data_IF_907989603682
#
_entry.id   IF_907989603682
#
_cell.length_a   1.000
_cell.length_b   1.000
_cell.length_c   1.000
_cell.angle_alpha   90.00
_cell.angle_beta   90.00
_cell.angle_gamma   90.00
#
_symmetry.space_group_name_H-M   'P 1'
#
loop_
_entity.id
_entity.type
_entity.pdbx_description
1 polymer ?
#
# COMPACT_ATOMS: atom_id res chain seq x y z
N UNK A 1 25.70 6.72 -6.05
CA UNK A 1 25.03 6.77 -4.65
C UNK A 1 23.99 5.32 -5.32
N UNK A 2 23.95 4.03 -4.48
CA UNK A 2 23.55 2.76 -4.63
C UNK A 2 22.01 3.28 -4.09
N UNK A 3 20.89 3.31 -4.76
CA UNK A 3 19.46 3.68 -4.02
C UNK A 3 18.97 2.10 -3.97
N UNK A 4 19.17 1.82 -2.78
CA UNK A 4 18.48 0.91 -2.13
C UNK A 4 16.82 0.95 -1.65
N UNK A 5 16.21 2.05 -2.13
CA UNK A 5 14.65 2.06 -2.37
C UNK A 5 13.99 1.94 -4.00
N UNK A 6 14.70 1.71 -4.24
CA UNK A 6 14.02 1.60 -5.90
C UNK A 6 12.73 1.00 -6.08
N UNK A 7 11.94 1.34 -6.14
CA UNK A 7 10.67 0.82 -6.12
C UNK A 7 10.37 -0.91 -6.81
N UNK A 8 11.19 -0.79 -7.72
CA UNK A 8 10.98 -1.57 -8.86
C UNK A 8 11.45 -2.65 -8.38
N UNK A 9 13.03 -2.50 -7.96
CA UNK A 9 13.69 -3.60 -7.52
C UNK A 9 13.58 -4.31 -6.40
N UNK A 10 12.60 -3.63 -5.35
CA UNK A 10 11.68 -3.64 -3.95
C UNK A 10 11.21 -4.60 -3.97
N UNK A 11 10.16 -4.00 -5.22
CA UNK A 11 8.96 -5.11 -5.34
C UNK A 11 9.41 -6.35 -6.16
N UNK A 12 10.59 -6.23 -6.97
CA UNK A 12 11.02 -7.72 -7.75
C UNK A 12 11.79 -8.67 -6.71
N UNK A 13 12.39 -7.81 -5.44
CA UNK A 13 12.97 -9.00 -4.70
C UNK A 13 12.05 -9.58 -3.79
N UNK A 14 11.00 -8.36 -2.95
CA UNK A 14 10.38 -9.22 -2.08
C UNK A 14 9.32 -10.17 -2.51
N UNK A 15 8.76 -10.04 -3.95
CA UNK A 15 7.59 -11.02 -4.91
C UNK A 15 8.72 -12.41 -4.52
N UNK A 16 9.76 -12.55 -5.08
CA UNK A 16 10.60 -13.54 -5.30
C UNK A 16 11.42 -14.08 -4.33
N UNK A 17 11.57 -13.52 -3.17
CA UNK A 17 12.21 -13.76 -1.20
C UNK A 17 11.01 -14.29 -0.46
N UNK A 18 9.71 -13.96 -0.72
CA UNK A 18 8.57 -14.36 -0.51
C UNK A 18 7.92 -15.72 -1.06
N UNK A 19 7.96 -15.49 -2.10
CA UNK A 19 7.84 -16.84 -3.14
C UNK A 19 8.52 -17.82 -2.65
N UNK A 20 9.73 -17.78 -2.69
CA UNK A 20 10.83 -18.71 -2.22
C UNK A 20 11.01 -19.44 -0.82
N UNK A 21 10.10 -18.26 -0.09
CA UNK A 21 10.16 -18.84 1.34
C UNK A 21 8.90 -19.45 1.85
N UNK A 22 7.65 -19.19 0.81
CA UNK A 22 6.80 -19.97 0.80
C UNK A 22 6.34 -21.42 0.31
N UNK A 23 7.42 -21.67 -0.95
CA UNK A 23 7.77 -22.59 -1.43
C UNK A 23 8.58 -23.48 -0.61
N UNK A 24 8.99 -23.30 0.63
CA UNK A 24 9.44 -24.22 1.60
C UNK A 24 8.49 -24.95 2.15
N UNK A 25 7.87 -26.42 2.34
CA UNK A 25 6.58 -26.91 2.90
C UNK A 25 7.50 -27.13 4.42
N UNK A 26 7.39 -26.09 5.16
CA UNK A 26 7.27 -26.29 6.75
C UNK A 26 6.60 -26.82 7.42
N UNK A 27 6.51 -28.46 7.68
CA UNK A 27 5.78 -28.78 8.67
C UNK A 27 4.27 -29.26 8.56
N UNK A 28 4.37 -29.33 7.07
CA UNK A 28 3.17 -30.12 6.09
C UNK A 28 1.84 -29.16 6.27
N UNK A 29 2.02 -27.90 6.71
CA UNK A 29 0.84 -26.95 7.27
C UNK A 29 -0.05 -26.77 5.71
N UNK A 30 0.40 -26.99 4.91
CA UNK A 30 0.23 -26.49 3.14
C UNK A 30 0.21 -27.50 2.11
N UNK A 31 -0.43 -27.51 1.27
CA UNK A 31 -0.39 -28.44 0.05
C UNK A 31 1.02 -28.27 -0.45
N UNK A 32 2.11 -29.13 -1.01
CA UNK A 32 2.88 -27.95 -1.78
C UNK A 32 2.47 -27.46 -2.98
N UNK A 33 3.53 -26.73 -3.55
CA UNK A 33 2.95 -25.83 -4.60
C UNK A 33 2.76 -27.30 -6.36
N UNK A 34 1.68 -26.54 -7.29
CA UNK A 34 1.41 -26.89 -8.17
C UNK A 34 2.24 -26.90 -8.98
N UNK A 35 3.12 -27.43 -10.37
CA UNK A 35 3.64 -26.84 -11.32
C UNK A 35 2.97 -25.56 -11.73
N UNK A 36 1.66 -25.62 -11.81
CA UNK A 36 0.92 -24.51 -12.47
C UNK A 36 1.12 -23.29 -11.64
N UNK A 37 1.28 -23.44 -10.34
CA UNK A 37 1.68 -21.98 -9.18
C UNK A 37 2.85 -21.80 -9.52
N UNK A 38 3.79 -22.67 -9.34
CA UNK A 38 5.17 -22.21 -9.59
C UNK A 38 5.85 -21.35 -11.27
N UNK A 39 4.85 -21.41 -12.07
CA UNK A 39 4.53 -21.02 -13.52
C UNK A 39 3.96 -19.47 -13.37
N UNK A 40 2.63 -19.90 -12.56
CA UNK A 40 2.07 -18.19 -12.39
C UNK A 40 3.26 -17.50 -12.06
N UNK A 41 4.17 -17.54 -10.55
CA UNK A 41 4.51 -16.68 -9.76
C UNK A 41 5.67 -16.42 -10.33
N UNK A 42 6.41 -17.29 -11.42
CA UNK A 42 7.37 -16.73 -12.23
C UNK A 42 7.25 -15.89 -13.08
N UNK A 43 6.28 -16.23 -13.94
CA UNK A 43 5.87 -14.78 -15.12
C UNK A 43 4.99 -14.00 -14.86
N UNK A 44 4.59 -13.60 -13.60
CA UNK A 44 4.32 -12.94 -12.46
C UNK A 44 5.47 -11.31 -12.58
N UNK A 45 6.34 -12.52 -11.95
CA UNK A 45 7.72 -11.41 -11.33
C UNK A 45 8.67 -11.39 -12.63
N UNK A 46 8.80 -11.93 -13.41
CA UNK A 46 9.50 -11.50 -14.36
C UNK A 46 8.57 -10.61 -15.83
N UNK A 47 6.83 -11.16 -15.75
CA UNK A 47 6.28 -9.50 -16.54
C UNK A 47 6.95 -8.76 -15.91
N UNK A 48 6.31 -8.24 -14.67
CA UNK A 48 6.12 -7.27 -13.60
C UNK A 48 7.83 -6.60 -14.16
N UNK A 49 9.05 -7.24 -13.96
CA UNK A 49 10.73 -7.06 -14.40
C UNK A 49 10.43 -6.66 -15.56
N UNK A 50 9.73 -6.83 -16.78
CA UNK A 50 9.76 -6.56 -18.14
C UNK A 50 9.46 -5.10 -18.41
N UNK A 51 8.32 -4.72 -17.72
CA UNK A 51 7.30 -3.51 -17.79
C UNK A 51 8.06 -2.72 -16.97
N UNK A 52 8.70 -2.79 -16.04
CA UNK A 52 9.74 -2.39 -15.23
C UNK A 52 11.34 -1.29 -16.03
N UNK A 53 11.43 -2.34 -17.13
CA UNK A 53 13.03 -1.67 -17.92
C UNK A 53 12.99 -0.71 -18.78
N UNK A 54 11.42 -0.69 -19.15
CA UNK A 54 11.38 0.71 -19.80
C UNK A 54 11.87 1.99 -19.63
N UNK A 55 12.21 2.63 -18.18
CA UNK A 55 12.55 3.36 -17.50
C UNK A 55 13.44 2.95 -17.00
N UNK A 56 14.25 2.01 -16.53
CA UNK A 56 15.30 1.90 -15.47
C UNK A 56 16.70 2.00 -15.80
N UNK A 57 16.78 2.16 -16.70
CA UNK A 57 18.13 2.39 -17.57
C UNK A 57 18.91 3.84 -17.81
N UNK A 58 17.61 4.85 -17.44
CA UNK A 58 17.88 6.33 -17.79
C UNK A 58 18.13 6.55 -16.22
N UNK A 59 18.13 6.57 -15.11
CA UNK A 59 18.14 7.28 -13.79
C UNK A 59 19.18 7.15 -13.12
N UNK A 60 20.32 7.63 -13.01
CA UNK A 60 21.10 7.90 -11.90
C UNK A 60 20.66 8.89 -11.10
N UNK A 61 20.49 8.16 -9.89
CA UNK A 61 19.99 8.76 -8.27
C UNK A 61 20.99 9.94 -7.92
N UNK A 62 20.72 10.71 -8.02
CA UNK A 62 20.92 12.13 -7.28
C UNK A 62 19.82 11.90 -5.71
N UNK A 63 20.31 12.62 -4.51
CA UNK A 63 19.77 13.21 -3.73
C UNK A 63 19.18 14.25 -4.02
N UNK A 64 17.88 14.35 -3.58
CA UNK A 64 16.58 15.17 -4.17
C UNK A 64 16.97 17.07 -3.93
N UNK A 65 17.07 17.62 -4.53
CA UNK A 65 16.74 18.80 -4.06
C UNK A 65 15.78 19.25 -3.21
N UNK A 66 15.73 20.15 -2.35
CA UNK A 66 14.56 20.61 -1.70
C UNK A 66 14.18 21.84 -2.47
N UNK A 67 12.69 21.12 -3.06
CA UNK A 67 11.85 22.25 -3.50
C UNK A 67 10.55 23.01 -2.41
N UNK A 68 10.80 24.45 -2.59
CA UNK A 68 9.71 24.99 -1.98
C UNK A 68 7.78 24.91 -2.58
N UNK A 69 7.45 24.26 -1.78
CA UNK A 69 6.25 23.90 -1.91
C UNK A 69 5.41 25.14 -1.49
N UNK A 70 4.40 25.81 -2.36
CA UNK A 70 3.86 26.99 -2.67
C UNK A 70 2.90 26.55 -1.40
N UNK A 71 2.36 28.03 -0.96
CA UNK A 71 1.20 28.02 0.13
C UNK A 71 -0.12 27.30 -0.30
N UNK A 72 -0.94 27.17 -1.27
CA UNK A 72 -1.50 26.38 -1.61
C UNK A 72 -1.59 24.89 -1.13
N UNK A 73 -0.58 24.39 -1.49
CA UNK A 73 -0.18 22.82 -1.03
C UNK A 73 -0.12 22.99 0.74
N UNK A 74 -0.18 24.15 1.45
CA UNK A 74 -0.07 23.77 2.88
C UNK A 74 -1.79 23.98 3.37
N UNK A 75 -2.18 25.33 1.90
CA UNK A 75 -3.43 25.02 2.87
C UNK A 75 -4.45 23.64 2.37
N UNK A 76 -4.05 22.93 1.42
CA UNK A 76 -5.02 21.78 1.20
C UNK A 76 -4.53 21.15 2.06
N UNK A 77 -2.97 20.47 2.53
CA UNK A 77 -2.78 20.20 3.56
C UNK A 77 -3.62 19.67 4.77
N UNK A 78 -3.51 20.90 5.42
CA UNK A 78 -4.45 21.55 6.70
C UNK A 78 -5.93 21.16 6.39
N UNK A 79 -6.79 21.54 5.55
CA UNK A 79 -7.85 21.45 5.24
C UNK A 79 -8.09 19.71 5.14
N UNK A 80 -7.52 19.05 4.47
CA UNK A 80 -7.45 17.57 4.45
C UNK A 80 -7.03 16.82 6.03
N UNK A 81 -6.43 17.48 6.68
CA UNK A 81 -6.08 17.38 8.14
C UNK A 81 -7.17 17.33 8.56
N UNK A 82 -8.30 18.49 8.89
CA UNK A 82 -9.19 18.39 9.20
C UNK A 82 -10.48 17.89 8.87
N UNK A 83 -10.35 17.60 7.74
CA UNK A 83 -12.17 17.06 7.20
C UNK A 83 -11.42 15.30 7.64
N UNK A 84 -10.39 14.46 7.36
CA UNK A 84 -9.96 13.35 7.93
C UNK A 84 -9.90 13.12 9.55
N UNK A 85 -9.42 13.71 9.91
CA UNK A 85 -9.23 14.02 11.71
C UNK A 85 -10.78 14.33 12.36
N UNK A 86 -11.69 14.88 11.61
CA UNK A 86 -13.01 15.27 12.06
C UNK A 86 -13.87 13.75 11.95
N UNK A 87 -13.42 13.35 10.68
CA UNK A 87 -14.21 12.10 10.20
C UNK A 87 -13.79 10.95 11.16
N UNK A 88 -12.13 10.51 11.08
CA UNK A 88 -12.15 9.76 12.04
C UNK A 88 -12.86 9.92 13.83
N UNK A 89 -12.93 10.94 14.36
CA UNK A 89 -13.20 11.37 15.20
C UNK A 89 -14.66 10.86 15.60
N UNK A 90 -15.56 11.22 14.44
CA UNK A 90 -17.11 11.01 14.20
C UNK A 90 -16.80 9.71 14.30
N UNK A 91 -16.28 8.69 13.66
CA UNK A 91 -16.68 7.24 13.78
C UNK A 91 -16.46 6.94 14.42
N UNK A 92 -14.71 7.22 15.24
CA UNK A 92 -14.56 6.54 16.92
C UNK A 92 -15.63 6.73 17.85
N UNK A 93 -15.99 8.10 17.98
CA UNK A 93 -17.45 8.18 18.66
C UNK A 93 -18.39 7.36 18.28
N UNK A 94 -18.67 7.15 17.52
CA UNK A 94 -19.79 6.28 16.68
C UNK A 94 -19.74 5.49 17.32
N UNK A 95 -18.64 4.50 17.29
CA UNK A 95 -18.27 3.08 17.88
C UNK A 95 -17.88 3.35 19.13
N UNK A 96 -18.59 3.80 19.88
CA UNK A 96 -18.50 3.83 21.41
C UNK A 96 -16.79 4.26 22.16
N UNK A 97 -16.07 4.36 21.44
CA UNK A 97 -14.64 4.69 21.93
C UNK A 97 -13.81 3.99 21.60
N UNK A 98 -14.42 2.55 20.52
CA UNK A 98 -13.33 1.28 20.60
C UNK A 98 -13.85 1.38 18.96
N UNK A 99 -13.08 1.73 17.79
CA UNK A 99 -12.84 1.11 16.35
C UNK A 99 -12.35 -0.40 16.81
N UNK A 100 -14.09 -0.94 17.08
CA UNK A 100 -13.81 -2.52 17.18
C UNK A 100 -13.63 -3.10 15.73
N UNK A 101 -12.81 -4.00 15.43
CA UNK A 101 -13.15 -4.58 13.67
C UNK A 101 -13.53 -5.77 13.53
N UNK A 102 -15.04 -5.52 14.63
CA UNK A 102 -15.84 -6.32 14.63
C UNK A 102 -17.14 -5.71 15.53
N UNK A 103 -17.92 -4.75 15.14
CA UNK A 103 -18.92 -4.59 16.08
C UNK A 103 -20.56 -4.46 14.39
N UNK A 104 -20.27 -5.70 14.50
CA UNK A 104 -21.99 -5.75 13.85
C UNK A 104 -22.64 -5.20 14.65
N UNK A 105 -23.63 -4.14 13.82
CA UNK A 105 -24.74 -3.51 14.16
C UNK A 105 -25.18 -2.08 15.16
N UNK A 106 -24.36 -1.30 14.69
CA UNK A 106 -24.11 0.03 14.51
C UNK A 106 -25.24 0.73 13.31
N UNK A 107 -26.65 0.98 13.50
CA UNK A 107 -27.54 1.43 13.01
C UNK A 107 -27.00 3.00 13.12
N UNK A 108 -25.96 3.52 12.12
CA UNK A 108 -25.36 5.06 12.10
C UNK A 108 -24.23 5.42 11.10
N UNK A 109 -23.84 4.17 10.23
CA UNK A 109 -22.86 4.20 9.34
C UNK A 109 -23.34 5.40 8.04
N UNK A 110 -22.30 6.67 8.39
CA UNK A 110 -22.59 7.42 7.47
C UNK A 110 -21.54 7.22 6.24
N UNK A 111 -22.67 7.13 4.89
CA UNK A 111 -21.81 6.88 3.58
C UNK A 111 -20.54 7.52 3.46
N UNK A 112 -19.71 7.25 3.38
CA UNK A 112 -18.76 7.84 2.40
C UNK A 112 -17.36 8.41 3.37
N UNK A 113 -18.20 8.40 4.66
CA UNK A 113 -16.87 9.14 5.95
C UNK A 113 -16.06 8.30 6.24
N UNK A 114 -15.96 6.86 6.47
CA UNK A 114 -14.55 6.00 6.36
C UNK A 114 -13.74 6.08 5.26
N UNK A 115 -13.58 7.03 4.22
CA UNK A 115 -13.02 7.46 3.18
C UNK A 115 -12.05 8.46 3.90
N UNK A 116 -12.50 9.57 4.48
CA UNK A 116 -11.56 10.17 5.38
C UNK A 116 -10.87 9.47 6.42
N UNK A 117 -11.33 8.52 7.36
CA UNK A 117 -10.60 8.00 8.55
C UNK A 117 -9.13 6.93 7.73
N UNK A 118 -9.59 6.55 6.91
CA UNK A 118 -8.88 5.39 5.94
C UNK A 118 -7.45 6.53 5.32
N UNK A 119 -7.81 7.99 4.37
CA UNK A 119 -7.17 8.81 3.99
C UNK A 119 -6.07 9.28 5.02
N UNK A 120 -6.62 9.76 6.49
CA UNK A 120 -5.77 10.37 7.67
C UNK A 120 -4.45 9.92 7.68
N UNK A 121 -3.71 8.10 7.36
CA UNK A 121 -2.57 7.87 7.46
C UNK A 121 -1.58 8.35 6.42
N UNK A 122 -2.52 9.00 4.80
CA UNK A 122 -1.69 9.39 3.68
C UNK A 122 -1.44 11.22 4.22
N UNK A 123 -2.26 11.44 5.03
CA UNK A 123 -2.18 12.78 5.41
C UNK A 123 -0.59 13.31 6.31
N UNK A 124 -0.59 12.05 7.27
CA UNK A 124 0.91 12.26 7.70
C UNK A 124 1.82 12.11 6.87
N UNK A 125 2.15 11.25 6.05
CA UNK A 125 2.60 10.93 4.88
C UNK A 125 2.78 12.60 3.76
N UNK A 126 1.61 12.96 3.38
CA UNK A 126 1.71 14.09 2.92
C UNK A 126 2.60 15.62 3.89
N UNK A 127 2.28 15.77 5.39
CA UNK A 127 3.25 16.61 6.32
C UNK A 127 4.42 16.21 6.15
N UNK A 128 4.73 14.98 6.36
CA UNK A 128 5.88 14.46 6.37
C UNK A 128 6.83 14.93 5.00
N UNK A 129 6.28 14.67 3.60
CA UNK A 129 7.03 15.21 2.80
C UNK A 129 7.24 16.75 2.60
N UNK A 130 6.07 17.41 3.11
CA UNK A 130 6.11 19.07 3.50
C UNK A 130 6.96 19.84 4.36
N UNK A 131 7.09 18.69 5.45
CA UNK A 131 8.18 18.78 6.55
C UNK A 131 9.38 18.90 5.62
N UNK A 132 10.25 17.73 5.30
CA UNK A 132 11.27 17.51 4.27
C UNK A 132 11.45 18.43 3.07
N UNK A 133 10.72 19.18 2.59
CA UNK A 133 10.68 19.72 1.57
C UNK A 133 10.76 21.24 1.80
N UNK A 134 10.19 21.87 3.05
CA UNK A 134 10.62 23.18 3.43
C UNK A 134 12.01 23.86 4.10
N UNK A 135 12.17 25.06 3.70
CA UNK A 135 13.73 25.48 4.62
C UNK A 135 13.74 25.31 5.77
N UNK A 136 12.35 25.48 6.64
CA UNK A 136 12.65 25.54 8.19
C UNK A 136 11.06 24.90 8.58
N UNK A 137 11.46 23.62 8.33
CA UNK A 137 9.98 22.89 9.25
C UNK A 137 9.31 23.60 10.01
N UNK A 138 7.42 24.02 10.44
CA UNK A 138 6.87 24.50 11.15
C UNK A 138 6.59 23.31 12.11
N UNK A 139 6.77 23.50 13.09
CA UNK A 139 6.20 22.77 14.72
C UNK A 139 5.11 22.22 14.22
N UNK A 140 4.06 22.53 14.01
CA UNK A 140 2.90 22.78 13.87
C UNK A 140 2.62 21.32 13.36
N UNK A 141 3.77 21.45 11.63
CA UNK A 141 3.48 20.28 10.69
C UNK A 141 3.90 18.75 11.75
N UNK A 142 4.84 18.90 12.45
CA UNK A 142 5.36 17.68 13.46
C UNK A 142 4.23 17.73 14.38
N UNK A 143 3.72 18.02 15.19
CA UNK A 143 1.79 18.37 16.10
C UNK A 143 1.52 17.38 15.35
N UNK A 144 1.07 17.47 13.98
CA UNK A 144 -0.18 17.40 13.75
C UNK A 144 0.47 15.53 13.20
N UNK A 145 1.86 15.25 12.59
CA UNK A 145 2.17 14.14 12.42
C UNK A 145 1.88 13.14 13.48
N UNK A 146 2.48 13.86 15.02
CA UNK A 146 2.58 12.98 16.03
C UNK A 146 1.42 12.50 16.85
N UNK A 147 0.52 13.41 16.49
CA UNK A 147 -1.00 12.98 16.67
C UNK A 147 -1.53 12.44 15.97
N UNK A 148 -1.33 12.34 14.34
CA UNK A 148 -1.99 11.14 13.31
C UNK A 148 -1.35 10.04 13.80
N UNK A 149 -0.11 9.81 14.26
CA UNK A 149 0.29 8.26 14.53
C UNK A 149 -0.34 7.73 15.87
N UNK A 150 0.18 8.47 17.04
CA UNK A 150 -0.97 8.82 18.09
C UNK A 150 -1.78 7.89 18.11
N UNK A 151 -2.79 8.66 17.50
CA UNK A 151 -4.66 7.75 17.21
C UNK A 151 -4.17 6.64 16.55
N UNK A 152 -3.24 5.89 15.33
CA UNK A 152 -3.57 4.84 14.82
C UNK A 152 -2.86 3.96 16.02
N UNK A 153 -1.73 4.68 16.39
CA UNK A 153 -1.11 3.46 17.76
C UNK A 153 -2.15 3.25 19.05
N UNK A 154 -2.67 4.55 19.34
CA UNK A 154 -3.82 4.09 21.04
C UNK A 154 -5.08 3.56 20.92
N UNK A 155 -6.19 4.46 19.36
CA UNK A 155 -7.22 4.65 19.32
C UNK A 155 -7.19 3.24 18.55
N UNK A 156 -6.31 3.16 17.01
CA UNK A 156 -7.19 2.15 16.21
C UNK A 156 -6.65 0.62 16.47
N UNK A 157 -5.20 0.78 16.97
CA UNK A 157 -4.20 -0.29 16.96
C UNK A 157 -3.85 -0.92 15.60
N UNK A 158 -3.45 -0.21 14.70
CA UNK A 158 -4.12 -0.30 13.46
C UNK A 158 -2.28 -0.76 12.84
N UNK A 159 -1.77 -2.15 12.41
CA UNK A 159 -0.53 -2.24 11.43
C UNK A 159 -0.62 -1.94 10.71
N UNK A 160 -1.59 -2.24 9.89
CA UNK A 160 -1.59 -1.42 8.48
C UNK A 160 -1.53 0.04 8.49
N UNK A 161 -1.78 0.67 9.21
CA UNK A 161 -1.72 2.28 9.41
C UNK A 161 0.27 2.38 9.82
N UNK A 162 0.84 1.49 10.40
CA UNK A 162 1.84 1.89 11.23
C UNK A 162 3.13 1.52 9.93
N UNK A 163 2.31 0.51 9.06
CA UNK A 163 3.39 0.17 7.76
C UNK A 163 3.59 1.21 6.67
N UNK A 164 2.17 1.90 6.95
CA UNK A 164 2.45 2.96 5.91
C UNK A 164 3.03 3.98 6.39
N UNK A 165 3.22 4.20 7.61
CA UNK A 165 4.35 5.70 8.38
C UNK A 165 5.60 5.10 7.77
N UNK A 166 6.05 4.07 8.20
CA UNK A 166 7.59 3.87 8.24
C UNK A 166 7.66 3.31 6.59
N UNK A 167 6.95 2.73 6.03
CA UNK A 167 7.90 2.61 4.57
C UNK A 167 7.73 3.99 3.92
N UNK A 168 6.40 4.75 4.04
CA UNK A 168 6.46 5.85 3.46
C UNK A 168 7.58 6.99 3.41
N UNK A 169 7.83 6.66 5.10
CA UNK A 169 8.62 7.79 5.85
C UNK A 169 10.02 7.48 5.15
N UNK A 170 10.32 6.23 5.43
CA UNK A 170 11.75 5.97 5.53
C UNK A 170 11.94 6.36 3.71
N UNK A 171 11.35 5.75 2.69
CA UNK A 171 11.14 6.43 1.30
C UNK A 171 11.87 7.71 1.07
N UNK A 172 10.92 8.55 1.90
CA UNK A 172 11.04 10.20 1.67
C UNK A 172 12.45 10.01 2.13
N UNK A 173 12.66 10.32 3.17
CA UNK A 173 13.62 10.03 3.98
C UNK A 173 14.90 10.41 3.17
N UNK A 174 14.94 8.76 2.70
CA UNK A 174 15.84 8.07 2.02
C UNK A 174 16.36 9.17 -0.09
N UNK A 175 15.50 10.22 -0.18
CA UNK A 175 15.48 11.03 -0.86
C UNK A 175 16.18 11.91 -0.67
N UNK A 176 15.76 12.43 0.32
CA UNK A 176 16.55 13.71 0.57
C UNK A 176 18.17 13.21 1.54
N UNK A 177 18.27 12.21 2.55
CA UNK A 177 19.15 12.57 3.28
C UNK A 177 19.75 11.17 2.87
N UNK A 178 21.06 10.93 2.95
CA UNK A 178 22.09 9.56 2.97
C UNK A 178 21.79 8.61 4.10
N UNK A 179 21.10 7.22 3.95
CA UNK A 179 20.51 6.46 4.84
C UNK A 179 21.62 5.49 5.05
N UNK A 180 22.39 5.05 6.11
CA UNK A 180 23.04 4.50 6.26
C UNK A 180 22.23 2.57 6.28
N UNK A 181 22.22 1.72 5.83
CA UNK A 181 22.15 0.63 5.71
C UNK A 181 21.35 -0.18 7.19
N UNK A 182 22.04 -0.01 8.29
CA UNK A 182 22.00 -0.17 9.52
C UNK A 182 20.67 0.36 9.94
N UNK A 183 20.70 1.89 9.65
CA UNK A 183 19.45 2.94 10.18
C UNK A 183 18.10 1.79 9.47
N UNK A 184 18.31 1.76 8.40
CA UNK A 184 17.04 0.62 7.63
C UNK A 184 17.08 -0.36 8.17
N UNK A 185 17.60 -1.29 8.45
CA UNK A 185 17.71 -2.54 9.01
C UNK A 185 16.85 -2.73 10.54
N UNK A 186 17.53 -1.34 11.33
CA UNK A 186 17.16 -0.93 12.94
C UNK A 186 15.42 -0.74 12.70
N UNK A 187 15.23 0.41 11.54
CA UNK A 187 13.63 0.55 11.68
C UNK A 187 13.12 -0.49 11.56
N UNK A 188 13.24 -1.03 10.40
CA UNK A 188 12.59 -2.52 10.52
C UNK A 188 12.29 -3.68 11.54
N UNK A 189 13.76 -3.65 12.22
CA UNK A 189 13.45 -4.55 13.23
C UNK A 189 12.68 -4.19 14.60
N UNK A 190 12.85 -2.67 14.68
CA UNK A 190 11.82 -2.02 15.84
C UNK A 190 10.02 -1.86 14.85
N UNK A 191 10.04 -2.27 13.94
CA UNK A 191 8.26 -2.56 13.33
C UNK A 191 8.24 -3.47 13.27
N UNK A 192 9.16 -4.80 13.40
CA UNK A 192 8.74 -5.91 13.26
C UNK A 192 8.33 -6.34 14.64
N UNK A 193 9.06 -5.68 15.97
CA UNK A 193 8.69 -5.68 17.22
C UNK A 193 7.57 -5.15 17.64
N UNK A 194 7.21 -4.34 17.41
CA UNK A 194 5.89 -2.77 17.71
C UNK A 194 4.70 -4.26 17.12
N UNK A 195 4.91 -4.48 15.96
CA UNK A 195 3.90 -5.60 15.27
C UNK A 195 3.54 -6.62 15.58
N UNK A 196 4.44 -7.26 16.33
CA UNK A 196 4.37 -8.74 17.37
C UNK A 196 3.81 -7.91 18.65
N UNK A 197 4.28 -6.99 19.08
CA UNK A 197 3.37 -6.71 21.01
C UNK A 197 2.31 -6.29 20.22
N UNK A 198 1.85 -5.28 18.96
CA UNK A 198 0.75 -5.26 19.23
C UNK A 198 -0.56 -6.48 19.00
N UNK A 199 0.25 -7.43 17.74
CA UNK A 199 -0.14 -8.68 18.02
C UNK A 199 -0.77 -9.56 19.15
N UNK A 200 0.25 -9.29 20.08
CA UNK A 200 0.26 -10.49 21.77
C UNK A 200 -0.98 -9.63 22.42
N UNK A 201 -1.08 -8.07 22.11
CA UNK A 201 -2.07 -7.06 22.98
C UNK A 201 -3.72 -7.57 22.19
N UNK A 202 -3.83 -8.26 21.28
CA UNK A 202 -4.85 -8.17 20.65
C UNK A 202 -5.69 -9.15 20.38
N UNK A 203 -4.81 -10.52 20.25
CA UNK A 203 -4.99 -11.69 20.85
C UNK A 203 -4.80 -12.55 21.82
N UNK A 204 -5.20 -12.24 23.20
CA UNK A 204 -5.02 -13.08 24.21
C UNK A 204 -5.04 -14.15 24.24
N UNK A 205 -5.60 -14.82 23.29
CA UNK A 205 -6.81 -16.48 23.52
C UNK A 205 -5.17 -17.32 22.66
N UNK A 206 -4.85 -17.04 22.16
CA UNK A 206 -3.54 -17.71 20.95
C UNK A 206 -3.83 -18.35 20.14
N UNK A 207 -5.41 -18.80 20.02
CA UNK A 207 -5.94 -19.47 19.09
C UNK A 207 -5.89 -19.17 17.69
N UNK A 208 -5.27 -18.38 17.15
CA UNK A 208 -5.24 -17.86 15.73
C UNK A 208 -4.25 -18.68 15.22
N UNK A 209 -4.79 -19.18 13.68
CA UNK A 209 -3.95 -20.19 13.04
C UNK A 209 -2.21 -19.39 12.63
N UNK A 210 -2.07 -17.98 12.66
CA UNK A 210 -0.72 -17.42 12.53
C UNK A 210 -0.18 -17.94 13.98
N UNK A 211 -0.20 -18.21 14.88
CA UNK A 211 0.39 -18.73 16.30
C UNK A 211 0.76 -20.34 16.18
N UNK A 212 0.07 -20.81 15.48
CA UNK A 212 -0.57 -22.26 16.09
C UNK A 212 0.31 -23.29 14.97
N UNK A 213 0.33 -22.83 13.71
CA UNK A 213 0.41 -23.53 12.83
C UNK A 213 1.74 -24.13 11.98
N UNK A 214 2.87 -23.45 13.29
CA UNK A 214 4.64 -24.30 13.39
C UNK A 214 4.74 -24.25 14.87
N UNK A 215 5.40 -25.54 15.26
CA UNK A 215 6.08 -25.80 16.48
C UNK A 215 6.57 -24.88 16.87
N UNK A 216 7.79 -23.60 16.34
CA UNK A 216 7.42 -22.51 16.67
C UNK A 216 6.94 -21.08 16.98
N UNK A 217 6.40 -20.39 17.90
CA UNK A 217 5.22 -19.63 17.68
C UNK A 217 5.92 -18.13 17.18
N UNK A 218 7.10 -17.90 17.60
CA UNK A 218 7.99 -16.88 17.00
C UNK A 218 7.82 -16.93 15.37
N UNK A 219 8.40 -18.04 14.60
CA UNK A 219 8.46 -18.16 13.23
C UNK A 219 7.02 -18.01 12.80
N UNK A 220 5.91 -19.15 13.27
CA UNK A 220 4.66 -19.02 12.74
C UNK A 220 4.34 -17.54 12.52
N UNK A 221 4.62 -16.48 13.43
CA UNK A 221 3.92 -15.41 12.95
C UNK A 221 4.24 -14.62 11.58
N UNK A 222 5.58 -15.07 11.22
CA UNK A 222 6.24 -14.35 10.01
C UNK A 222 6.73 -15.11 8.98
N UNK A 223 6.04 -16.54 9.00
CA UNK A 223 6.67 -18.03 7.42
C UNK A 223 4.36 -17.59 7.57
N UNK A 224 3.83 -18.20 8.59
CA UNK A 224 2.22 -18.21 8.07
C UNK A 224 1.59 -16.88 7.29
N UNK A 225 1.86 -16.01 7.81
CA UNK A 225 1.01 -14.81 7.32
C UNK A 225 1.62 -14.80 5.31
N UNK A 226 2.72 -15.18 4.92
CA UNK A 226 3.36 -14.97 3.92
C UNK A 226 2.80 -16.28 3.05
N UNK A 227 3.23 -17.58 3.56
CA UNK A 227 2.84 -18.90 3.50
C UNK A 227 1.62 -19.38 2.97
N UNK A 228 0.46 -19.31 3.67
CA UNK A 228 -1.14 -19.13 3.68
C UNK A 228 -1.53 -18.29 2.70
N UNK A 229 -0.98 -16.74 2.47
CA UNK A 229 -1.23 -16.12 0.89
C UNK A 229 -1.18 -16.49 -0.20
N UNK A 230 0.08 -17.45 -0.25
CA UNK A 230 0.49 -18.32 -1.53
C UNK A 230 -0.36 -19.52 -1.82
N UNK A 231 -0.51 -20.09 -0.56
CA UNK A 231 -1.70 -21.44 -0.81
C UNK A 231 -2.91 -21.12 -0.94
N UNK A 232 -3.56 -20.30 -0.21
CA UNK A 232 -4.96 -19.42 -1.37
C UNK A 232 -4.91 -19.91 -2.31
N UNK A 233 -3.62 -19.29 -3.47
CA UNK A 233 -3.30 -19.14 -4.95
C UNK A 233 -3.40 -20.58 -5.18
N UNK A 234 -2.76 -21.36 -4.61
CA UNK A 234 -2.50 -22.68 -5.02
C UNK A 234 -3.59 -23.61 -5.32
N UNK A 235 -4.01 -23.50 -4.06
CA UNK A 235 -5.84 -24.16 -3.80
C UNK A 235 -6.70 -23.80 -4.57
N UNK A 236 -6.80 -22.09 -5.18
CA UNK A 236 -7.53 -21.57 -6.50
C UNK A 236 -6.98 -22.50 -7.76
N UNK A 237 -5.77 -22.59 -7.83
CA UNK A 237 -5.52 -23.04 -9.11
C UNK A 237 -5.81 -24.66 -9.27
N UNK A 238 -5.12 -25.02 -8.03
CA UNK A 238 -5.92 -26.76 -8.25
C UNK A 238 -7.29 -27.20 -8.50
N UNK A 239 -8.01 -26.31 -7.65
CA UNK A 239 -9.59 -26.48 -7.78
C UNK A 239 -10.14 -26.07 -9.31
N UNK A 240 -9.28 -25.62 -10.29
CA UNK A 240 -9.09 -25.18 -11.48
C UNK A 240 -10.78 -24.77 -11.79
N UNK A 241 -11.21 -23.63 -10.75
CA UNK A 241 -12.59 -23.18 -10.73
C UNK A 241 -13.34 -22.41 -11.88
N UNK A 242 -14.32 -22.52 -12.59
CA UNK A 242 -14.33 -22.13 -14.27
C UNK A 242 -15.49 -20.79 -14.05
N UNK A 243 -15.42 -20.12 -12.29
CA UNK A 243 -16.00 -18.62 -12.29
C UNK A 243 -15.41 -17.82 -12.72
N UNK A 244 -14.82 -17.29 -14.15
CA UNK A 244 -14.15 -16.79 -14.38
C UNK A 244 -15.12 -15.16 -15.07
N UNK A 245 -15.74 -14.35 -14.37
CA UNK A 245 -16.28 -13.47 -14.45
C UNK A 245 -15.74 -12.02 -14.92
N UNK A 246 -15.51 -12.16 -16.17
CA UNK A 246 -14.68 -10.55 -17.24
C UNK A 246 -14.32 -9.79 -15.96
N UNK A 247 -13.36 -9.77 -15.25
CA UNK A 247 -12.80 -8.82 -14.33
C UNK A 247 -13.44 -8.11 -13.46
N UNK A 248 -14.40 -9.39 -12.89
CA UNK A 248 -15.15 -8.57 -11.23
C UNK A 248 -13.95 -8.25 -10.24
N UNK A 249 -13.22 -9.40 -10.09
CA UNK A 249 -12.39 -8.95 -9.22
C UNK A 249 -11.15 -7.98 -9.15
N UNK A 250 -10.58 -7.94 -10.75
CA UNK A 250 -9.49 -7.10 -10.83
C UNK A 250 -9.95 -5.85 -11.38
N UNK A 251 -11.44 -5.30 -11.92
CA UNK A 251 -11.59 -4.12 -11.72
C UNK A 251 -12.87 -3.88 -10.54
N UNK A 252 -12.77 -4.40 -9.58
CA UNK A 252 -14.08 -3.87 -8.19
C UNK A 252 -13.40 -3.11 -7.83
N UNK A 253 -12.89 -2.32 -7.84
CA UNK A 253 -12.74 -0.51 -7.45
C UNK A 253 -13.50 0.44 -8.65
N UNK A 254 -13.94 -0.07 -9.84
CA UNK A 254 -14.04 0.73 -11.07
C UNK A 254 -15.78 0.07 -11.23
N UNK A 255 -15.97 -0.72 -10.56
CA UNK A 255 -16.93 -1.23 -10.15
C UNK A 255 -17.85 -0.61 -9.29
N UNK A 256 -17.02 -0.30 -8.43
CA UNK A 256 -17.50 0.53 -7.05
C UNK A 256 -18.22 1.87 -7.11
N UNK A 257 -17.17 2.67 -8.14
CA UNK A 257 -17.31 3.90 -8.61
C UNK A 257 -18.34 4.30 -9.28
N UNK A 258 -18.71 2.77 -10.43
CA UNK A 258 -19.91 2.86 -11.29
C UNK A 258 -21.18 2.58 -10.79
N UNK A 259 -21.12 2.19 -9.27
CA UNK A 259 -22.40 2.03 -8.63
C UNK A 259 -22.96 0.37 -9.20
N UNK A 260 -22.07 -0.30 -9.74
CA UNK A 260 -22.72 -1.40 -9.99
C UNK A 260 -22.10 -2.71 -9.56
N UNK A 261 -21.27 -2.84 -8.37
CA UNK A 261 -20.31 -3.60 -7.74
C UNK A 261 -21.39 -5.28 -7.17
N UNK A 262 -21.90 -4.26 -6.50
CA UNK A 262 -23.20 -5.38 -6.05
C UNK A 262 -24.13 -6.29 -7.08
N UNK A 263 -24.41 -5.68 -8.11
CA UNK A 263 -25.03 -6.30 -9.21
C UNK A 263 -24.20 -7.28 -10.48
N UNK A 264 -22.77 -6.87 -10.07
CA UNK A 264 -21.72 -8.03 -10.19
C UNK A 264 -21.39 -8.99 -9.32
N UNK A 265 -22.02 -10.01 -9.79
CA UNK A 265 -22.23 -11.72 -8.71
C UNK A 265 -20.71 -12.21 -8.55
N UNK A 266 -20.03 -10.94 -7.71
CA UNK A 266 -19.04 -11.63 -7.05
C UNK A 266 -18.72 -12.85 -6.35
N UNK A 267 -19.69 -13.83 -6.38
CA UNK A 267 -19.44 -15.28 -5.59
C UNK A 267 -17.79 -15.20 -5.64
N UNK A 268 -17.33 -14.96 -4.22
CA UNK A 268 -16.42 -14.95 -3.97
C UNK A 268 -16.22 -16.75 -3.33
N UNK A 269 -15.77 -17.39 -4.57
CA UNK A 269 -15.76 -18.49 -4.37
C UNK A 269 -14.84 -18.86 -3.16
N UNK A 270 -15.45 -19.35 -2.08
CA UNK A 270 -15.46 -19.54 -0.89
C UNK A 270 -13.49 -19.55 -0.78
N UNK A 271 -13.23 -18.42 -0.02
CA UNK A 271 -12.00 -18.27 0.73
C UNK A 271 -11.80 -19.31 1.56
N UNK A 272 -10.93 -20.43 1.18
CA UNK A 272 -10.73 -21.50 2.25
C UNK A 272 -11.07 -21.19 3.51
N UNK A 273 -11.77 -22.09 4.13
CA UNK A 273 -12.52 -21.46 5.62
C UNK A 273 -10.83 -21.06 6.38
N UNK A 274 -9.69 -20.85 6.52
CA UNK A 274 -8.19 -20.36 7.27
C UNK A 274 -7.79 -19.21 7.19
N UNK A 275 -8.08 -18.58 5.78
CA UNK A 275 -7.35 -16.90 5.66
C UNK A 275 -7.73 -16.24 4.68
N UNK A 276 -8.08 -14.87 4.90
CA UNK A 276 -8.76 -13.90 4.11
C UNK A 276 -7.85 -12.86 3.25
N UNK A 277 -6.88 -13.61 3.37
CA UNK A 277 -5.77 -12.78 1.94
C UNK A 277 -5.00 -13.86 1.26
N UNK A 278 -5.12 -13.39 -0.06
CA UNK A 278 -4.18 -14.08 -1.25
C UNK A 278 -3.15 -12.96 -1.62
N UNK A 279 -2.45 -13.33 -2.66
CA UNK A 279 -1.32 -12.47 -2.67
C UNK A 279 -1.82 -11.60 -4.01
N UNK A 280 -1.12 -10.81 -4.19
CA UNK A 280 -1.71 -9.41 -5.19
C UNK A 280 -2.07 -10.05 -6.37
N UNK A 281 -1.58 -11.24 -7.49
CA UNK A 281 -1.77 -11.66 -8.79
C UNK A 281 -3.27 -12.41 -8.80
N UNK A 282 -3.92 -12.82 -7.22
CA UNK A 282 -5.08 -13.57 -6.94
C UNK A 282 -6.26 -13.17 -7.95
N UNK A 283 -6.65 -11.94 -8.07
CA UNK A 283 -7.92 -11.83 -9.02
C UNK A 283 -7.60 -11.38 -10.24
N UNK A 284 -6.62 -11.32 -10.89
CA UNK A 284 -5.39 -11.48 -12.10
C UNK A 284 -5.55 -12.90 -12.79
N UNK A 285 -5.83 -13.65 -11.80
CA UNK A 285 -5.91 -15.37 -12.42
C UNK A 285 -6.99 -15.63 -12.29
N UNK A 286 -7.66 -15.09 -11.31
CA UNK A 286 -9.14 -15.33 -11.02
C UNK A 286 -9.68 -15.02 -12.04
N UNK A 287 -9.73 -13.80 -12.74
CA UNK A 287 -10.94 -13.11 -14.02
C UNK A 287 -10.21 -13.42 -15.16
N UNK A 288 -8.98 -13.40 -15.12
CA UNK A 288 -8.16 -13.70 -17.05
C UNK A 288 -7.18 -14.84 -16.98
N UNK A 289 -7.00 -15.86 -15.86
CA UNK A 289 -5.81 -16.73 -15.67
C UNK A 289 -4.81 -16.81 -15.78
N UNK A 290 -3.56 -17.20 -16.95
CA UNK A 290 -2.55 -17.06 -17.32
C UNK A 290 -2.04 -15.52 -17.89
N UNK A 291 -2.94 -15.16 -18.40
CA UNK A 291 -3.29 -13.58 -19.40
C UNK A 291 -3.28 -12.60 -18.25
N UNK A 292 -4.08 -12.64 -17.04
CA UNK A 292 -4.09 -11.51 -16.23
C UNK A 292 -2.86 -11.45 -15.61
N UNK A 293 -2.09 -12.63 -15.22
CA UNK A 293 -0.75 -12.60 -14.61
C UNK A 293 0.62 -12.15 -15.29
N UNK A 294 0.47 -12.00 -16.35
CA UNK A 294 1.08 -11.66 -17.52
C UNK A 294 0.95 -9.84 -17.78
N UNK A 295 -0.68 -9.43 -17.87
CA UNK A 295 -0.83 -8.54 -18.60
C UNK A 295 -0.87 -7.19 -17.38
N UNK A 296 -1.54 -7.56 -15.75
CA UNK A 296 -1.23 -6.70 -15.31
C UNK A 296 -0.01 -6.30 -14.35
N UNK A 297 0.89 -7.61 -13.62
CA UNK A 297 2.07 -7.31 -13.58
C UNK A 297 2.70 -6.55 -14.33
N UNK A 298 3.02 -6.53 -15.82
CA UNK A 298 3.72 -5.56 -16.69
C UNK A 298 3.06 -4.24 -16.66
N UNK A 299 1.94 -3.75 -16.78
CA UNK A 299 1.12 -2.55 -16.53
C UNK A 299 1.66 -2.22 -15.19
N UNK A 300 1.98 -2.89 -14.06
CA UNK A 300 2.07 -2.25 -12.93
C UNK A 300 3.62 -1.87 -13.34
N UNK A 301 4.79 -2.95 -13.48
CA UNK A 301 5.71 -2.28 -13.40
C UNK A 301 6.21 -1.05 -14.33
N UNK A 302 5.26 -1.25 -15.15
CA UNK A 302 5.70 -0.12 -16.19
C UNK A 302 5.03 1.38 -15.30
N UNK A 303 3.72 1.61 -14.98
CA UNK A 303 3.47 2.44 -14.06
C UNK A 303 4.44 3.03 -12.77
N UNK A 304 4.78 2.09 -12.31
CA UNK A 304 5.74 2.48 -10.81
C UNK A 304 7.34 3.19 -11.62
N UNK A 305 7.47 2.35 -12.55
CA UNK A 305 8.79 3.08 -13.10
C UNK A 305 8.80 4.37 -13.85
N UNK A 306 7.48 4.51 -14.87
CA UNK A 306 7.85 5.81 -15.10
C UNK A 306 7.21 6.94 -14.12
N UNK A 307 6.35 6.60 -12.98
CA UNK A 307 6.41 7.46 -11.41
C UNK A 307 7.56 7.71 -11.12
N UNK A 308 8.38 6.73 -10.92
CA UNK A 308 10.15 6.93 -10.39
C UNK A 308 10.61 7.42 -11.41
N UNK A 309 10.98 7.36 -12.69
CA UNK A 309 11.61 8.05 -13.74
C UNK A 309 10.86 9.63 -13.51
N UNK A 310 10.04 10.00 -13.28
CA UNK A 310 9.52 11.02 -13.38
C UNK A 310 9.75 12.34 -11.94
N UNK A 311 10.05 11.43 -10.95
CA UNK A 311 10.62 11.74 -9.54
C UNK A 311 11.85 12.03 -9.87
N UNK A 312 12.65 11.70 -10.25
CA UNK A 312 14.21 12.30 -10.71
C UNK A 312 13.83 13.19 -11.69
N UNK A 313 13.47 12.67 -12.89
CA UNK A 313 13.52 13.82 -13.89
C UNK A 313 12.99 15.04 -13.88
N UNK A 314 11.83 14.89 -13.59
CA UNK A 314 10.50 16.19 -13.72
C UNK A 314 10.17 16.77 -12.42
N UNK A 315 9.99 16.32 -11.37
CA UNK A 315 9.74 16.55 -10.09
C UNK A 315 9.15 15.90 -8.87
N UNK A 316 10.01 16.48 -7.99
CA UNK A 316 10.05 16.26 -6.20
C UNK A 316 8.24 15.64 -5.88
N UNK A 317 7.72 16.42 -6.53
CA UNK A 317 6.26 15.86 -6.31
C UNK A 317 5.33 13.90 -6.51
N UNK A 318 6.52 13.30 -7.44
CA UNK A 318 5.69 12.36 -7.80
C UNK A 318 6.48 11.37 -6.75
N UNK A 319 7.21 11.59 -5.94
CA UNK A 319 7.56 11.35 -4.77
C UNK A 319 6.78 10.66 -3.66
N UNK A 320 5.99 11.73 -3.60
CA UNK A 320 4.60 11.81 -2.99
C UNK A 320 3.69 10.48 -3.37
N UNK A 321 3.24 10.02 -4.61
CA UNK A 321 2.69 9.27 -4.92
C UNK A 321 3.41 7.92 -5.09
N UNK A 322 4.55 7.90 -5.11
CA UNK A 322 5.67 7.21 -4.53
C UNK A 322 5.79 6.24 -3.22
N UNK A 323 5.57 7.25 -2.08
CA UNK A 323 5.08 6.94 -1.01
C UNK A 323 4.17 6.62 -0.72
N UNK A 324 2.85 7.38 -1.38
CA UNK A 324 1.82 6.13 -0.54
C UNK A 324 1.23 4.75 -1.18
N UNK A 325 2.55 4.74 -2.27
CA UNK A 325 2.56 2.86 -2.68
C UNK A 325 3.40 2.20 -2.16
N UNK A 326 4.11 2.66 -1.14
CA UNK A 326 5.35 1.85 -0.58
C UNK A 326 4.45 0.46 0.18
N UNK A 327 3.93 0.94 0.49
CA UNK A 327 2.90 -0.35 1.30
C UNK A 327 2.20 -1.26 0.09
N UNK A 328 1.97 -0.90 -0.90
CA UNK A 328 1.89 -2.18 -2.12
C UNK A 328 3.04 -2.26 -2.56
N UNK A 329 3.64 -1.71 -2.86
CA UNK A 329 5.68 -2.13 -3.28
C UNK A 329 5.95 -3.44 -2.43
N UNK A 330 5.90 -3.26 -0.53
CA UNK A 330 6.77 -3.99 0.07
C UNK A 330 5.90 -5.37 0.35
N UNK A 331 4.51 -4.76 0.17
CA UNK A 331 3.64 -6.49 0.69
C UNK A 331 2.83 -7.00 -0.40
N UNK A 332 3.33 -7.59 -1.86
CA UNK A 332 2.92 -7.71 -2.73
C UNK A 332 2.59 -9.61 -2.35
N UNK A 333 2.86 -10.00 -1.29
CA UNK A 333 2.31 -11.02 -1.13
C UNK A 333 1.34 -11.34 -0.05
N UNK A 334 0.58 -9.92 0.37
CA UNK A 334 -0.57 -9.86 1.29
C UNK A 334 -1.75 -9.03 0.59
N UNK A 335 -2.09 -9.56 -0.49
CA UNK A 335 -3.60 -8.40 -0.88
C UNK A 335 -2.87 -7.97 -1.94
N UNK A 336 -3.75 -7.83 -2.94
CA UNK A 336 -3.44 -6.59 -4.16
C UNK A 336 -3.89 -5.08 -3.68
N UNK A 337 -3.00 -4.66 -2.78
CA UNK A 337 -2.62 -3.14 -2.75
C UNK A 337 -2.97 -2.32 -3.86
N UNK A 338 -2.85 -2.64 -4.86
CA UNK A 338 -2.66 -1.53 -6.04
C UNK A 338 -4.15 -0.95 -6.44
N UNK A 339 -4.86 -1.92 -6.29
CA UNK A 339 -6.26 -1.39 -6.96
C UNK A 339 -7.65 -2.60 -6.72
N UNK A 340 -7.62 -3.75 -5.80
CA UNK A 340 -8.21 -4.55 -5.44
C UNK A 340 -9.59 -4.06 -5.45
N UNK A 341 -9.56 -2.70 -4.28
CA UNK A 341 -10.47 -2.55 -4.04
C UNK A 341 -10.73 -0.87 -3.85
N UNK A 342 -11.69 -0.16 -3.87
CA UNK A 342 -11.63 0.95 -4.04
C UNK A 342 -11.24 1.95 -2.97
N UNK A 343 -11.62 1.30 -1.54
CA UNK A 343 -10.93 1.85 -0.11
C UNK A 343 -9.44 1.50 -0.58
N UNK A 344 -8.65 0.88 -1.15
CA UNK A 344 -7.18 0.74 -1.91
C UNK A 344 -6.94 1.80 -2.12
N UNK A 345 -8.11 1.54 -3.78
CA UNK A 345 -7.30 2.85 -4.39
C UNK A 345 -7.68 4.34 -4.25
N UNK A 346 -8.55 4.68 -3.51
CA UNK A 346 -9.09 5.75 -3.47
C UNK A 346 -7.76 7.03 -2.65
N UNK A 347 -6.53 6.27 -1.69
CA UNK A 347 -5.37 7.84 -1.34
C UNK A 347 -4.57 7.76 -2.56
N UNK A 348 -4.62 6.96 -3.22
CA UNK A 348 -3.89 6.83 -4.30
C UNK A 348 -4.35 7.81 -5.65
N UNK A 349 -5.32 7.72 -5.95
CA UNK A 349 -6.18 8.82 -6.59
C UNK A 349 -6.27 10.56 -6.25
N UNK A 350 -6.43 10.60 -5.06
CA UNK A 350 -6.35 11.60 -4.00
C UNK A 350 -5.24 12.23 -4.31
N UNK A 351 -4.04 11.30 -3.83
CA UNK A 351 -2.71 11.32 -3.93
C UNK A 351 -2.66 12.50 -5.07
N UNK A 352 -2.66 11.54 -6.27
CA UNK A 352 -2.16 11.92 -7.48
C UNK A 352 -2.93 13.44 -7.88
N UNK A 353 -4.70 13.31 -7.74
CA UNK A 353 -5.38 14.89 -7.65
C UNK A 353 -4.78 16.33 -7.20
N UNK A 354 -4.11 15.52 -5.96
CA UNK A 354 -3.12 16.55 -5.26
C UNK A 354 -2.11 17.49 -5.84
N UNK A 355 -1.45 16.42 -6.34
CA UNK A 355 -0.17 16.50 -7.44
C UNK A 355 -0.83 17.38 -8.44
N UNK A 356 -1.45 16.87 -9.39
CA UNK A 356 -2.26 17.57 -10.46
C UNK A 356 -2.89 19.09 -10.39
N UNK A 357 -3.12 19.13 -9.21
CA UNK A 357 -3.64 20.56 -8.92
C UNK A 357 -2.82 21.58 -8.39
N UNK A 358 -1.48 21.03 -7.99
CA UNK A 358 -0.03 21.88 -7.84
C UNK A 358 0.78 22.15 -9.77
N UNK A 359 0.68 20.93 -10.59
CA UNK A 359 1.08 21.35 -11.55
C UNK A 359 0.14 22.94 -12.46
N UNK A 360 -1.49 22.43 -12.24
CA UNK A 360 -2.56 23.36 -12.86
C UNK A 360 -2.58 24.33 -12.21
N UNK A 361 -1.97 24.74 -10.95
CA UNK A 361 -1.79 26.07 -10.24
C UNK A 361 -0.62 26.95 -11.07
N UNK A 362 -0.08 26.31 -11.15
CA UNK A 362 1.43 26.87 -11.42
C UNK A 362 1.09 27.48 -12.95
N UNK A 363 0.73 26.34 -13.38
CA UNK A 363 0.28 26.77 -15.19
C UNK A 363 -0.42 28.29 -15.67
N UNK A 364 -1.59 28.07 -14.57
CA UNK A 364 -1.94 29.41 -14.69
C UNK A 364 -1.45 30.61 -14.07
N UNK A 365 -0.92 30.64 -12.66
CA UNK A 365 -0.09 31.52 -12.68
C UNK A 365 1.38 32.22 -13.62
N UNK A 366 1.65 31.26 -14.60
CA UNK A 366 2.57 31.14 -15.30
C UNK A 366 1.97 32.44 -16.44
N UNK A 367 0.37 31.85 -16.89
CA UNK A 367 -0.34 32.67 -17.95
C UNK A 367 -0.87 34.29 -17.20
N UNK A 368 -1.23 34.02 -16.36
CA UNK A 368 -1.67 35.40 -15.46
C UNK A 368 -0.22 36.43 -15.60
N UNK A 369 0.71 36.03 -15.57
CA UNK A 369 2.15 36.82 -15.48
C UNK A 369 2.38 37.66 -17.24
N UNK A 370 2.34 36.24 -17.50
CA UNK A 370 2.42 36.54 -19.43
C UNK A 370 1.61 37.94 -19.82
N UNK A 371 0.46 37.91 -19.42
CA UNK A 371 -0.90 38.57 -19.55
C UNK A 371 -0.64 39.70 -18.81
N UNK A 372 0.21 40.19 -17.59
CA UNK A 372 0.21 41.04 -17.09
C UNK A 372 1.57 41.99 -18.08
N UNK A 373 2.02 41.58 -18.33
CA UNK A 373 3.80 41.51 -19.30
C UNK A 373 3.39 42.50 -20.41
N UNK A 374 2.19 42.20 -21.17
CA UNK A 374 1.19 42.39 -22.67
C UNK A 374 0.86 44.16 -21.77
#
# INVERSE_FOLDING_TARGET
>A
YRDVFNPCLIFFVIWFLTASFSSIDYDDFMEPWSPLMHVVVTISGISFWLGSLGFLKKSKVNLQAKKELPEEFSFVTYALFIICFSAFIIEWLNAGGGLAVKSSGVDGDIAGLHYGTIFLPFVAVILYFKVLNAQKAKTIDWLLIILIIASSLVLKLSRGDMMIYILSFLFLYSRYKKISFNIVLFGLVIFAAVSIGVMFVRDPSGESIVFTSTSNPYVSVFYSYIATCFANLNDYIRMDNSSHLLGNATFASFWTVLGIRDNMDTNWIMQLDMFNASVYIYAFYHDFKLFGVILFPFLIGFGLSKLYYNSIHNSSLWLLLLSVLQKAIFVPFFGNYFFAELVILYPYLLTYAIIFSQFAIKDIRHLIKLKNNI
#
